data_IF_554253402808
#
_entry.id   IF_554253402808
#
_cell.length_a   1.000
_cell.length_b   1.000
_cell.length_c   1.000
_cell.angle_alpha   90.00
_cell.angle_beta   90.00
_cell.angle_gamma   90.00
#
_symmetry.space_group_name_H-M   'P 1'
#
loop_
_entity.id
_entity.type
_entity.pdbx_description
1 polymer ?
#
# COMPACT_ATOMS: atom_id res chain seq x y z
N UNK A 1 -11.17 -62.15 47.07
CA UNK A 1 -10.15 -61.49 45.90
C UNK A 1 -10.66 -61.61 44.66
N UNK A 2 -11.14 -60.58 43.89
CA UNK A 2 -11.78 -60.32 43.07
C UNK A 2 -11.12 -59.11 42.27
N UNK A 3 -10.41 -59.68 41.22
CA UNK A 3 -9.16 -58.70 39.97
C UNK A 3 -10.19 -57.66 39.45
N UNK A 4 -9.92 -56.36 39.63
CA UNK A 4 -10.49 -55.43 38.80
C UNK A 4 -10.41 -55.78 37.48
N UNK A 5 -10.89 -55.42 36.05
CA UNK A 5 -10.96 -54.91 34.83
C UNK A 5 -10.99 -53.61 34.50
N UNK A 6 -9.72 -53.17 34.13
CA UNK A 6 -10.12 -51.92 33.49
C UNK A 6 -10.00 -51.58 32.48
N UNK A 7 -11.46 -51.40 32.10
CA UNK A 7 -11.59 -50.59 30.65
C UNK A 7 -11.06 -48.98 30.67
N UNK A 8 -9.91 -49.10 29.83
CA UNK A 8 -9.29 -47.83 29.33
C UNK A 8 -10.28 -47.32 27.80
N UNK A 9 -11.46 -46.18 28.25
CA UNK A 9 -12.18 -45.63 27.28
C UNK A 9 -10.66 -44.50 26.39
N UNK A 10 -10.42 -44.73 25.67
CA UNK A 10 -9.40 -43.66 24.95
C UNK A 10 -10.74 -42.83 24.14
N UNK A 11 -10.82 -41.91 24.54
CA UNK A 11 -12.13 -40.81 23.49
C UNK A 11 -10.59 -40.12 22.27
N UNK A 12 -11.06 -40.98 21.22
CA UNK A 12 -10.45 -40.62 19.91
C UNK A 12 -11.29 -39.53 19.89
N UNK A 13 -10.71 -37.74 20.09
CA UNK A 13 -11.34 -36.67 20.00
C UNK A 13 -10.67 -36.29 18.25
N UNK A 14 -11.95 -36.86 17.52
CA UNK A 14 -11.86 -36.38 15.92
C UNK A 14 -12.00 -34.55 15.56
N UNK A 15 -11.10 -34.22 15.18
CA UNK A 15 -11.23 -32.63 15.11
C UNK A 15 -11.93 -32.92 13.34
N UNK A 16 -13.46 -32.11 14.08
CA UNK A 16 -14.52 -31.49 13.39
C UNK A 16 -13.54 -30.72 12.75
N UNK A 17 -13.12 -30.81 10.88
CA UNK A 17 -12.91 -29.89 10.28
C UNK A 17 -14.22 -29.18 9.52
N UNK A 18 -14.37 -28.02 10.25
CA UNK A 18 -15.33 -27.04 10.19
C UNK A 18 -14.79 -26.65 8.45
N UNK A 19 -15.19 -26.83 7.63
CA UNK A 19 -14.72 -25.86 6.30
C UNK A 19 -15.55 -24.53 6.29
N UNK A 20 -14.76 -24.08 7.16
CA UNK A 20 -15.20 -22.54 6.90
C UNK A 20 -15.40 -22.05 5.92
N UNK A 21 -16.30 -22.08 5.13
CA UNK A 21 -16.53 -21.41 3.58
C UNK A 21 -15.99 -19.77 4.41
N UNK A 22 -14.52 -19.44 3.80
CA UNK A 22 -13.97 -18.14 3.35
C UNK A 22 -15.27 -17.05 3.13
N UNK A 23 -15.46 -16.51 4.01
CA UNK A 23 -16.42 -15.38 4.12
C UNK A 23 -15.61 -13.95 3.89
N UNK A 24 -15.50 -13.32 2.95
CA UNK A 24 -15.25 -11.91 2.95
C UNK A 24 -15.24 -11.59 4.36
N UNK A 25 -14.12 -10.80 5.01
CA UNK A 25 -14.42 -10.11 6.31
C UNK A 25 -15.42 -8.74 6.41
N UNK A 26 -16.02 -8.73 7.69
CA UNK A 26 -17.12 -7.86 7.93
C UNK A 26 -16.72 -6.76 7.69
N UNK A 27 -17.47 -6.21 6.77
CA UNK A 27 -16.59 -4.05 6.77
C UNK A 27 -17.46 -3.55 7.57
N UNK A 28 -17.02 -2.63 8.31
CA UNK A 28 -17.31 -1.84 9.42
C UNK A 28 -18.37 -0.43 8.50
N UNK A 29 -19.29 -0.53 9.40
CA UNK A 29 -20.28 0.68 9.18
C UNK A 29 -19.62 1.95 9.45
N UNK A 30 -19.58 3.44 8.91
CA UNK A 30 -19.32 4.07 8.60
C UNK A 30 -19.00 4.86 9.95
N UNK A 31 -19.77 4.78 10.82
CA UNK A 31 -19.54 5.14 12.69
C UNK A 31 -18.39 4.59 13.03
N UNK A 32 -18.00 3.25 13.09
CA UNK A 32 -16.88 2.35 13.49
C UNK A 32 -15.87 2.96 12.71
N UNK A 33 -15.88 2.80 11.22
CA UNK A 33 -14.51 3.61 10.95
C UNK A 33 -13.83 4.74 11.41
N UNK A 34 -15.29 5.39 11.70
CA UNK A 34 -14.62 6.59 11.91
C UNK A 34 -14.12 6.94 13.30
N UNK A 35 -14.38 6.09 13.71
CA UNK A 35 -13.75 5.81 15.05
C UNK A 35 -12.36 4.72 15.55
N UNK A 36 -12.72 4.04 14.34
CA UNK A 36 -10.95 3.60 13.95
C UNK A 36 -9.67 4.22 13.67
N UNK A 37 -10.10 5.17 12.14
CA UNK A 37 -9.20 5.91 12.31
C UNK A 37 -9.02 7.04 12.39
N UNK A 38 -9.94 7.87 13.89
CA UNK A 38 -9.25 8.79 14.75
C UNK A 38 -8.57 7.93 15.26
N UNK A 39 -8.57 6.83 15.82
CA UNK A 39 -7.89 6.44 17.25
C UNK A 39 -6.74 6.49 16.82
N UNK A 40 -6.04 5.94 15.20
CA UNK A 40 -5.15 5.55 14.52
C UNK A 40 -4.53 6.73 14.61
N UNK A 41 -5.31 7.84 14.13
CA UNK A 41 -4.84 8.89 13.72
C UNK A 41 -4.35 10.24 15.31
N UNK A 42 -4.85 9.72 15.96
CA UNK A 42 -4.32 10.09 17.83
C UNK A 42 -3.14 9.50 17.83
N UNK A 43 -2.88 7.95 18.00
CA UNK A 43 -1.69 7.21 18.02
C UNK A 43 -0.50 7.54 17.10
N UNK A 44 -0.84 7.97 15.97
CA UNK A 44 0.45 8.86 15.32
C UNK A 44 0.75 10.16 15.44
N UNK A 45 -0.11 10.51 16.21
CA UNK A 45 0.13 11.87 16.38
C UNK A 45 0.63 12.03 17.91
N UNK A 46 0.43 11.02 19.25
CA UNK A 46 1.14 10.92 20.04
C UNK A 46 2.20 10.11 19.53
N UNK A 47 3.09 8.99 19.23
CA UNK A 47 3.78 8.42 19.00
C UNK A 47 4.75 8.48 18.41
N UNK A 48 4.12 8.63 16.60
CA UNK A 48 4.88 8.63 15.66
C UNK A 48 5.73 9.70 15.56
N UNK A 49 4.17 10.75 15.22
CA UNK A 49 5.08 12.13 15.35
C UNK A 49 6.27 12.84 15.76
N UNK A 50 6.09 12.79 16.86
CA UNK A 50 7.56 13.39 17.74
C UNK A 50 9.02 12.73 17.35
N UNK A 51 8.90 11.36 17.24
CA UNK A 51 9.90 10.22 16.89
C UNK A 51 9.70 11.03 15.28
N UNK A 52 9.88 10.93 15.02
CA UNK A 52 9.90 11.56 12.90
C UNK A 52 10.51 12.86 13.33
N UNK A 53 9.80 13.99 13.96
CA UNK A 53 10.30 15.19 14.20
C UNK A 53 11.75 15.66 14.91
N UNK A 54 12.22 14.45 15.62
CA UNK A 54 13.39 14.23 16.24
C UNK A 54 14.52 13.83 15.80
N UNK A 55 13.87 12.61 14.25
CA UNK A 55 14.91 11.80 13.70
C UNK A 55 15.13 12.90 12.45
N UNK A 56 14.36 13.78 12.30
CA UNK A 56 14.55 14.56 11.29
C UNK A 56 15.28 16.41 11.30
N UNK A 57 15.18 16.35 13.33
CA UNK A 57 15.67 17.42 13.63
C UNK A 57 14.93 18.80 13.15
N UNK A 58 13.75 18.60 12.47
CA UNK A 58 12.28 19.71 12.49
C UNK A 58 12.03 20.04 14.34
N UNK A 59 12.11 21.40 14.40
CA UNK A 59 11.95 21.84 15.74
C UNK A 59 10.19 22.31 15.53
N UNK A 60 9.72 23.03 14.02
CA UNK A 60 8.42 23.39 13.69
C UNK A 60 8.04 22.71 12.58
N UNK A 61 7.24 21.96 12.22
CA UNK A 61 6.65 21.47 11.05
C UNK A 61 5.37 22.86 10.69
N UNK A 62 5.45 22.90 9.70
CA UNK A 62 4.19 23.82 9.24
C UNK A 62 3.95 22.96 7.76
N UNK A 63 2.37 22.75 8.12
CA UNK A 63 1.28 21.75 6.47
C UNK A 63 0.69 23.54 6.65
N UNK A 64 0.57 23.76 5.36
CA UNK A 64 -0.35 24.65 4.89
C UNK A 64 -1.45 24.35 3.31
N UNK A 65 -2.93 24.28 3.71
CA UNK A 65 -3.25 24.21 2.54
C UNK A 65 -4.77 24.68 2.11
N UNK A 66 -5.53 24.41 1.69
CA UNK A 66 -6.78 25.12 1.13
C UNK A 66 -7.66 23.75 0.48
N UNK A 67 -9.06 24.20 1.12
CA UNK A 67 -10.19 23.20 0.92
C UNK A 67 -10.20 22.91 -0.66
N UNK A 68 -10.27 21.83 -0.95
CA UNK A 68 -10.00 20.90 -2.33
C UNK A 68 -8.45 21.49 -2.61
N UNK A 69 -7.62 21.67 -2.27
CA UNK A 69 -6.01 21.68 -2.63
C UNK A 69 -5.11 20.96 -1.36
N UNK A 70 -5.41 20.01 -0.97
CA UNK A 70 -5.09 19.53 0.35
C UNK A 70 -3.54 19.05 0.01
N UNK A 71 -2.85 19.38 1.26
CA UNK A 71 -1.89 18.64 0.64
C UNK A 71 -1.69 17.08 1.37
N UNK A 72 -0.40 16.37 0.48
CA UNK A 72 -1.02 15.11 0.54
C UNK A 72 -0.73 14.18 1.87
N UNK A 73 0.01 15.06 2.76
CA UNK A 73 0.46 14.63 4.23
C UNK A 73 -0.92 15.26 4.62
N UNK A 74 -1.49 16.29 4.49
CA UNK A 74 -2.40 17.16 5.57
C UNK A 74 -3.59 16.40 5.17
N UNK A 75 -3.95 15.44 4.04
CA UNK A 75 -4.88 14.72 3.72
C UNK A 75 -5.17 13.65 4.66
N UNK A 76 -3.81 12.72 4.79
CA UNK A 76 -3.89 11.88 6.06
C UNK A 76 -4.05 12.44 7.52
N UNK A 77 -4.28 13.85 7.63
CA UNK A 77 -3.89 14.06 9.25
C UNK A 77 -5.18 14.46 9.38
N UNK A 78 -6.30 14.63 8.39
CA UNK A 78 -7.69 15.19 8.93
C UNK A 78 -8.58 14.22 10.18
N UNK A 79 -8.94 14.72 10.45
CA UNK A 79 -10.29 13.61 11.56
C UNK A 79 -11.26 12.76 10.59
N UNK A 80 -11.69 11.92 10.78
CA UNK A 80 -12.54 11.12 9.92
C UNK A 80 -13.56 11.98 9.27
N UNK A 81 -14.02 12.22 10.06
CA UNK A 81 -15.39 13.29 10.00
C UNK A 81 -15.02 14.72 8.70
N UNK A 82 -13.91 14.80 9.06
CA UNK A 82 -13.24 15.95 8.00
C UNK A 82 -12.77 15.48 6.43
N UNK A 83 -13.70 15.32 5.62
CA UNK A 83 -13.68 15.00 4.19
C UNK A 83 -12.59 15.71 2.98
N UNK A 84 -12.38 17.39 3.90
CA UNK A 84 -11.88 18.33 2.92
C UNK A 84 -11.36 19.07 3.96
N UNK A 85 -10.10 19.95 3.42
CA UNK A 85 -9.64 21.08 4.63
C UNK A 85 -11.08 21.98 4.28
N UNK A 86 -10.87 22.97 5.35
CA UNK A 86 -12.34 23.97 5.61
C UNK A 86 -11.57 25.62 5.36
N UNK A 87 -11.57 26.14 4.31
CA UNK A 87 -11.15 27.29 3.74
C UNK A 87 -9.45 27.03 3.88
N UNK A 88 -8.30 27.96 4.52
CA UNK A 88 -7.13 27.70 4.46
C UNK A 88 -7.04 27.50 5.92
N UNK A 89 -6.32 26.17 5.95
CA UNK A 89 -6.27 25.20 6.63
C UNK A 89 -4.50 25.03 6.94
N UNK A 90 -4.18 25.62 8.26
CA UNK A 90 -2.67 25.66 9.04
C UNK A 90 -2.35 25.02 10.29
N UNK A 91 -1.72 24.23 9.85
CA UNK A 91 -1.32 22.82 11.04
C UNK A 91 -0.15 22.81 11.39
N UNK A 92 0.05 23.33 12.92
CA UNK A 92 1.83 23.26 13.23
C UNK A 92 1.76 22.57 14.32
N UNK A 93 2.99 21.87 14.15
CA UNK A 93 3.44 20.94 15.09
C UNK A 93 4.50 21.61 15.55
N UNK A 94 5.28 21.63 16.90
CA UNK A 94 6.01 22.22 17.19
C UNK A 94 6.96 21.19 18.64
N UNK A 95 8.47 20.81 18.51
CA UNK A 95 8.59 19.78 18.85
C UNK A 95 9.61 20.89 20.40
N UNK A 96 9.32 20.87 21.43
CA UNK A 96 10.34 21.80 22.46
C UNK A 96 11.62 21.05 22.70
N UNK A 97 11.73 19.40 22.28
CA UNK A 97 12.79 19.11 22.62
C UNK A 97 12.68 18.19 23.83
N UNK A 98 13.65 17.78 24.40
CA UNK A 98 13.73 17.02 25.52
C UNK A 98 13.29 15.91 26.40
N UNK A 99 12.80 15.46 25.34
CA UNK A 99 11.59 14.26 25.86
C UNK A 99 10.21 14.84 26.27
N UNK A 100 9.89 16.23 25.80
CA UNK A 100 8.35 16.87 26.28
C UNK A 100 7.18 16.45 25.26
N UNK A 101 5.77 16.46 25.03
CA UNK A 101 5.06 16.66 24.11
C UNK A 101 5.03 17.36 23.24
N UNK A 102 4.76 16.83 21.59
CA UNK A 102 4.37 18.12 20.53
C UNK A 102 2.97 19.44 21.15
N UNK A 103 3.51 20.37 20.94
CA UNK A 103 2.87 21.51 20.36
C UNK A 103 2.07 21.21 19.48
N UNK A 104 0.57 20.78 19.08
CA UNK A 104 -0.22 20.69 18.16
C UNK A 104 -1.57 21.67 18.00
N UNK A 105 -0.86 21.99 17.09
CA UNK A 105 -1.91 23.50 16.70
C UNK A 105 -2.54 23.70 15.58
N UNK A 106 -4.07 24.12 15.11
CA UNK A 106 -4.28 24.81 14.18
C UNK A 106 -4.33 26.36 14.62
N UNK A 107 -4.21 26.90 12.93
CA UNK A 107 -3.93 28.38 13.03
C UNK A 107 -5.65 28.59 12.49
N UNK A 108 -6.61 27.97 13.44
CA UNK A 108 -7.94 28.26 13.25
C UNK A 108 -9.11 28.93 14.29
N UNK A 109 -10.07 28.91 14.28
CA UNK A 109 -11.06 29.49 14.98
C UNK A 109 -11.33 28.92 16.27
N UNK A 110 -11.47 27.42 15.91
CA UNK A 110 -11.77 25.89 16.45
C UNK A 110 -10.59 24.82 16.43
N UNK A 111 -10.81 24.33 16.95
CA UNK A 111 -10.08 22.68 17.62
C UNK A 111 -10.15 22.28 15.90
N UNK A 112 -9.14 21.35 15.50
CA UNK A 112 -9.41 20.01 14.67
C UNK A 112 -9.76 19.05 14.99
N UNK A 113 -10.74 18.56 15.27
CA UNK A 113 -11.07 17.42 15.82
C UNK A 113 -11.29 17.26 17.44
N UNK A 114 -10.07 16.67 18.37
CA UNK A 114 -9.41 16.73 19.73
C UNK A 114 -8.10 16.53 19.37
N UNK A 115 -7.07 17.16 18.29
CA UNK A 115 -6.39 16.35 17.73
C UNK A 115 -5.11 17.60 17.83
N UNK A 116 -5.78 18.70 17.05
CA UNK A 116 -5.31 20.40 17.53
C UNK A 116 -5.94 21.14 17.94
N UNK A 117 -5.11 22.26 18.96
CA UNK A 117 -5.78 22.80 19.43
C UNK A 117 -5.94 23.98 18.60
N UNK A 118 -7.54 24.98 18.51
CA UNK A 118 -7.10 26.48 17.63
C UNK A 118 -6.41 27.32 18.54
N UNK A 119 -5.35 28.06 17.46
CA UNK A 119 -4.80 29.13 17.72
C UNK A 119 -5.03 30.49 16.98
N UNK A 120 -6.35 30.45 16.49
CA UNK A 120 -6.58 31.79 15.92
C UNK A 120 -7.85 32.26 16.53
N UNK A 121 -7.52 33.39 17.25
CA UNK A 121 -8.73 34.47 17.86
C UNK A 121 -8.67 36.34 16.98
N UNK A 122 -9.61 36.02 15.88
CA UNK A 122 -9.74 36.81 14.72
C UNK A 122 -9.91 38.09 15.50
N UNK A 123 -10.29 39.04 16.99
CA UNK A 123 -10.36 39.67 17.60
C UNK A 123 -9.03 40.16 17.89
N UNK A 124 -8.11 39.71 18.16
CA UNK A 124 -6.95 40.10 18.25
C UNK A 124 -6.01 39.74 16.90
N UNK A 125 -6.39 39.41 15.92
CA UNK A 125 -5.60 38.39 15.19
C UNK A 125 -6.49 39.12 13.52
N UNK A 126 -6.97 39.81 13.08
CA UNK A 126 -7.82 39.78 11.75
C UNK A 126 -7.35 39.26 10.62
N UNK A 127 -5.70 39.08 10.40
CA UNK A 127 -5.20 37.90 9.41
C UNK A 127 -4.83 36.96 10.08
N UNK A 128 -4.82 35.66 9.42
CA UNK A 128 -4.53 34.13 10.14
C UNK A 128 -2.88 34.39 10.31
N UNK A 129 -2.10 34.69 8.90
CA UNK A 129 -0.89 34.77 8.88
C UNK A 129 -0.25 35.51 9.91
N UNK A 130 -0.75 36.14 11.07
CA UNK A 130 -0.20 37.61 11.85
C UNK A 130 -0.08 36.17 13.22
N UNK A 131 -1.85 35.53 13.23
CA UNK A 131 -1.59 34.48 14.06
C UNK A 131 -0.67 33.76 13.67
N UNK A 132 -0.47 32.63 13.05
CA UNK A 132 0.59 32.18 13.21
C UNK A 132 2.40 32.69 12.96
N UNK A 133 2.78 34.05 12.72
CA UNK A 133 3.58 34.89 13.02
C UNK A 133 4.09 34.89 14.68
N UNK A 134 2.78 35.41 15.49
CA UNK A 134 2.85 35.15 16.63
C UNK A 134 3.43 34.10 17.44
N UNK A 135 2.94 32.71 17.21
CA UNK A 135 3.07 31.46 17.31
C UNK A 135 4.82 31.15 16.52
N UNK A 136 5.28 31.31 15.83
CA UNK A 136 6.31 31.18 15.62
C UNK A 136 7.68 32.16 16.32
N UNK A 137 7.25 32.90 16.45
CA UNK A 137 7.79 34.37 17.42
C UNK A 137 7.52 33.70 18.84
N UNK A 138 7.03 33.07 19.26
CA UNK A 138 6.88 32.68 21.00
C UNK A 138 7.50 31.73 21.01
N UNK A 139 7.08 30.64 20.01
CA UNK A 139 8.21 29.39 19.99
C UNK A 139 9.56 29.48 19.73
N UNK A 140 10.16 30.69 18.63
CA UNK A 140 11.46 30.55 18.12
C UNK A 140 12.13 29.75 17.62
N UNK A 141 11.27 28.61 16.85
CA UNK A 141 12.40 27.35 16.69
C UNK A 141 13.71 28.02 16.07
N UNK A 142 14.60 26.52 15.74
CA UNK A 142 15.94 27.05 15.02
C UNK A 142 15.41 26.59 13.82
N UNK A 143 14.54 25.29 13.56
CA UNK A 143 14.61 24.87 11.89
C UNK A 143 13.25 24.93 11.57
N UNK A 144 12.36 25.20 10.51
CA UNK A 144 10.81 25.24 10.22
C UNK A 144 11.26 24.00 8.95
N UNK A 145 10.48 23.65 8.91
CA UNK A 145 9.78 22.45 8.00
C UNK A 145 8.73 22.58 7.13
N UNK A 146 9.04 22.70 5.75
CA UNK A 146 7.41 22.82 5.21
C UNK A 146 7.76 21.85 4.20
N UNK A 147 6.35 21.39 3.47
CA UNK A 147 6.29 20.24 2.23
C UNK A 147 6.67 20.80 1.16
N UNK A 148 7.91 21.27 0.47
CA UNK A 148 8.30 21.02 -1.01
C UNK A 148 9.47 20.30 -1.09
N UNK A 149 9.02 19.37 -2.95
CA UNK A 149 9.64 18.89 -2.82
C UNK A 149 10.07 18.74 -4.34
N UNK A 150 11.22 18.43 -4.75
CA UNK A 150 11.34 18.41 -6.03
C UNK A 150 11.47 16.61 -6.65
N UNK A 151 11.03 15.59 -5.73
CA UNK A 151 11.43 14.47 -5.82
C UNK A 151 10.04 13.23 -5.74
N UNK A 152 9.46 13.93 -4.55
CA UNK A 152 8.17 13.20 -3.89
C UNK A 152 7.10 14.26 -3.89
N UNK A 153 6.18 13.86 -4.94
CA UNK A 153 4.99 14.50 -5.19
C UNK A 153 4.25 14.52 -4.18
N UNK A 154 4.51 13.53 -2.58
CA UNK A 154 3.80 13.65 -1.72
C UNK A 154 4.01 14.36 -0.69
N UNK A 155 5.02 14.92 -1.07
CA UNK A 155 5.64 15.77 0.46
C UNK A 155 6.00 17.33 -0.82
N UNK A 156 4.99 17.52 -2.26
CA UNK A 156 5.27 18.83 -2.40
C UNK A 156 3.57 19.76 -2.77
N UNK A 157 3.25 19.70 -1.33
CA UNK A 157 1.20 19.74 -1.49
C UNK A 157 1.71 21.24 -0.77
N UNK A 158 2.58 22.14 -0.05
CA UNK A 158 2.36 23.63 -0.16
C UNK A 158 2.63 24.39 -1.91
N UNK A 159 1.52 24.73 -2.02
CA UNK A 159 1.37 25.71 -3.26
C UNK A 159 2.22 26.55 -3.15
N UNK A 160 2.60 27.18 -4.68
CA UNK A 160 2.96 28.68 -4.69
C UNK A 160 2.69 29.70 -4.35
N UNK A 161 1.33 29.82 -4.41
CA UNK A 161 0.79 31.27 -3.70
C UNK A 161 1.45 31.28 -2.10
N UNK A 162 0.68 29.95 -1.39
CA UNK A 162 0.62 29.83 0.11
C UNK A 162 2.26 29.89 0.48
N UNK A 163 3.30 29.27 -0.37
CA UNK A 163 4.42 29.88 0.32
C UNK A 163 4.99 30.93 0.20
N UNK A 164 4.92 31.84 -1.23
CA UNK A 164 4.97 33.23 -1.06
C UNK A 164 3.95 34.38 -0.01
N UNK A 165 3.23 33.47 0.22
CA UNK A 165 2.28 34.85 1.30
C UNK A 165 2.81 34.40 2.57
N UNK A 166 3.25 32.93 2.89
CA UNK A 166 3.80 32.33 4.34
C UNK A 166 5.63 33.53 4.13
N UNK A 167 6.52 33.78 3.11
CA UNK A 167 7.48 34.05 3.24
C UNK A 167 7.48 35.20 2.92
N UNK A 168 6.34 36.07 2.46
CA UNK A 168 6.04 37.37 2.62
C UNK A 168 6.18 37.98 3.90
N UNK A 169 5.19 37.60 4.77
CA UNK A 169 4.67 37.62 6.32
C UNK A 169 5.67 37.01 7.41
N UNK A 170 6.91 35.88 6.85
CA UNK A 170 8.06 35.69 7.90
C UNK A 170 8.77 36.40 8.01
N UNK A 171 9.28 36.94 9.57
CA UNK A 171 9.88 37.93 9.84
C UNK A 171 11.67 37.36 9.18
N UNK A 172 12.53 38.60 8.52
CA UNK A 172 13.24 38.15 8.06
C UNK A 172 14.17 37.27 9.03
N UNK A 173 14.52 37.36 10.17
CA UNK A 173 15.27 36.87 11.27
C UNK A 173 15.18 35.32 10.92
N UNK A 174 13.70 35.02 10.53
CA UNK A 174 13.63 33.68 10.42
C UNK A 174 13.42 32.99 9.31
N UNK A 175 13.82 33.62 7.99
CA UNK A 175 14.01 33.00 6.35
C UNK A 175 14.95 31.75 6.39
N UNK A 176 15.94 32.44 6.95
CA UNK A 176 17.28 31.81 6.71
C UNK A 176 17.06 29.84 7.23
N UNK A 177 15.95 29.55 8.63
CA UNK A 177 15.57 28.77 9.57
C UNK A 177 14.23 27.95 8.51
N UNK A 178 14.05 28.32 7.26
CA UNK A 178 13.08 27.70 6.29
C UNK A 178 13.80 26.08 5.94
N UNK A 179 13.30 24.98 5.84
CA UNK A 179 13.62 23.97 5.23
C UNK A 179 12.67 23.34 4.71
N UNK A 180 13.15 22.27 3.60
CA UNK A 180 12.06 21.26 3.03
C UNK A 180 11.61 20.42 3.82
N UNK A 181 10.48 19.87 4.43
CA UNK A 181 10.22 18.95 4.96
C UNK A 181 9.86 17.94 4.47
N UNK A 182 10.37 17.28 3.30
CA UNK A 182 10.50 15.94 2.36
C UNK A 182 10.36 14.63 2.93
N UNK A 183 11.65 14.60 4.04
CA UNK A 183 11.91 13.63 4.48
C UNK A 183 10.92 12.93 6.06
N UNK A 184 10.25 14.31 6.95
CA UNK A 184 9.53 14.01 7.09
C UNK A 184 7.98 13.73 7.10
N UNK A 185 7.90 14.10 5.46
CA UNK A 185 6.47 13.95 5.49
C UNK A 185 6.75 12.85 4.51
N UNK A 186 7.65 11.89 4.00
CA UNK A 186 7.88 11.01 3.44
C UNK A 186 7.83 9.67 4.79
N UNK A 187 9.04 9.99 6.07
CA UNK A 187 8.01 9.37 7.68
C UNK A 187 6.74 9.57 7.49
N UNK A 188 5.96 10.57 7.79
CA UNK A 188 5.01 10.36 8.21
C UNK A 188 4.04 9.58 7.47
N UNK A 189 4.14 9.57 5.91
CA UNK A 189 3.50 8.75 5.03
C UNK A 189 3.94 6.83 4.79
N UNK A 190 4.97 6.90 5.02
CA UNK A 190 5.49 5.72 5.05
C UNK A 190 5.57 4.86 6.34
N UNK A 191 5.67 5.37 7.46
CA UNK A 191 5.47 4.61 8.23
C UNK A 191 4.48 3.63 8.99
N UNK A 192 4.11 2.26 9.22
CA UNK A 192 3.12 2.16 9.94
C UNK A 192 3.13 1.95 11.26
N UNK A 193 2.42 2.13 12.25
CA UNK A 193 2.42 1.88 13.28
C UNK A 193 1.52 0.50 13.27
N UNK A 194 1.94 -0.52 15.03
CA UNK A 194 1.75 -1.51 15.18
C UNK A 194 0.58 -1.48 15.27
N UNK A 195 -1.28 -0.58 15.66
CA UNK A 195 -2.51 0.04 15.80
C UNK A 195 -2.87 -0.40 13.74
N UNK A 196 -2.39 0.37 12.96
CA UNK A 196 -2.67 -0.48 11.92
C UNK A 196 -2.10 -1.46 10.95
N UNK A 197 -0.45 -1.95 12.10
CA UNK A 197 -0.64 -3.50 11.47
C UNK A 197 -1.45 -4.13 12.23
N UNK A 198 -2.04 -4.29 13.32
CA UNK A 198 -2.95 -4.93 13.63
C UNK A 198 -4.16 -5.09 12.61
N UNK A 199 -4.67 -4.33 12.01
CA UNK A 199 -6.11 -3.93 10.96
C UNK A 199 -5.61 -4.53 9.42
N UNK A 200 -4.51 -4.52 8.84
CA UNK A 200 -3.76 -4.20 7.38
C UNK A 200 -4.12 -5.74 7.42
N UNK A 201 -3.71 -7.01 8.08
CA UNK A 201 -3.94 -7.99 8.02
C UNK A 201 -5.39 -8.70 7.25
N UNK A 202 -6.31 -7.88 8.03
CA UNK A 202 -7.49 -8.20 7.77
C UNK A 202 -7.83 -7.27 6.61
N UNK A 203 -7.29 -6.19 6.12
CA UNK A 203 -7.69 -5.58 4.64
C UNK A 203 -7.13 -6.35 3.52
N UNK A 204 -5.78 -6.68 3.31
CA UNK A 204 -5.27 -7.20 2.86
C UNK A 204 -5.86 -8.30 2.27
N UNK A 205 -6.93 -9.27 3.32
CA UNK A 205 -7.29 -10.70 3.33
C UNK A 205 -8.39 -9.76 2.65
N UNK A 206 -9.93 -9.22 2.27
CA UNK A 206 -10.87 -8.30 2.10
C UNK A 206 -10.18 -8.74 0.57
N UNK A 207 -9.34 -7.79 -0.06
CA UNK A 207 -9.01 -7.82 -1.34
C UNK A 207 -8.70 -9.42 -1.99
N UNK A 208 -7.73 -10.23 -1.03
CA UNK A 208 -7.72 -11.57 -1.45
C UNK A 208 -8.88 -12.57 -2.00
N UNK A 209 -9.92 -12.20 -0.95
CA UNK A 209 -11.03 -12.71 -1.26
C UNK A 209 -12.34 -12.49 -2.54
N UNK A 210 -11.50 -10.98 -2.55
CA UNK A 210 -12.52 -10.53 -3.49
C UNK A 210 -12.03 -11.25 -4.85
N UNK A 211 -10.69 -11.03 -4.97
CA UNK A 211 -10.03 -11.94 -6.35
C UNK A 211 -10.69 -13.47 -5.82
N UNK A 212 -10.40 -13.97 -5.30
CA UNK A 212 -10.76 -15.44 -4.99
C UNK A 212 -12.08 -15.29 -5.53
N UNK A 213 -13.29 -14.68 -5.32
CA UNK A 213 -14.51 -15.11 -5.32
C UNK A 213 -14.71 -14.24 -7.19
N UNK A 214 -13.96 -13.63 -7.79
CA UNK A 214 -13.89 -13.00 -9.15
C UNK A 214 -12.97 -13.96 -10.17
N UNK A 215 -11.75 -14.64 -9.96
CA UNK A 215 -11.37 -15.72 -10.18
C UNK A 215 -11.93 -17.54 -9.74
N UNK A 216 -13.35 -17.28 -9.53
CA UNK A 216 -14.14 -18.75 -9.35
C UNK A 216 -15.42 -18.25 -11.14
N UNK A 217 -16.10 -19.45 -10.75
CA UNK A 217 -17.09 -19.89 -11.60
C UNK A 217 -18.36 -18.74 -11.43
N UNK A 218 -18.34 -18.59 -9.85
CA UNK A 218 -19.32 -17.17 -10.04
C UNK A 218 -19.49 -16.22 -10.88
N UNK A 219 -17.99 -15.81 -11.21
CA UNK A 219 -17.94 -14.95 -12.07
C UNK A 219 -18.15 -15.39 -13.74
N UNK A 220 -16.80 -16.27 -13.69
CA UNK A 220 -16.30 -16.45 -15.09
C UNK A 220 -16.85 -17.44 -15.86
N UNK A 221 -17.49 -17.78 -16.97
CA UNK A 221 -18.51 -19.06 -17.46
C UNK A 221 -17.04 -18.61 -18.42
N UNK A 222 -16.39 -19.31 -18.91
CA UNK A 222 -15.39 -20.06 -20.55
C UNK A 222 -16.28 -19.89 -21.47
N UNK A 223 -15.52 -18.83 -22.31
CA UNK A 223 -16.20 -18.95 -23.95
C UNK A 223 -18.06 -18.20 -23.94
N UNK A 224 -18.03 -17.04 -22.53
CA UNK A 224 -19.15 -16.37 -22.49
C UNK A 224 -18.47 -14.74 -21.83
N UNK A 225 -17.94 -15.28 -20.83
CA UNK A 225 -17.54 -13.62 -19.62
C UNK A 225 -16.21 -13.20 -20.42
N UNK A 226 -16.01 -12.02 -20.63
CA UNK A 226 -14.61 -11.27 -20.99
C UNK A 226 -14.23 -10.45 -19.72
N UNK A 227 -12.69 -10.59 -19.73
CA UNK A 227 -11.95 -10.06 -19.16
C UNK A 227 -12.19 -8.57 -18.63
N UNK A 228 -12.89 -7.64 -19.42
CA UNK A 228 -13.80 -6.42 -19.30
C UNK A 228 -14.97 -6.78 -17.83
N UNK A 229 -15.64 -7.89 -18.23
CA UNK A 229 -16.73 -8.18 -17.13
C UNK A 229 -16.65 -8.49 -15.87
N UNK A 230 -14.81 -9.24 -15.97
CA UNK A 230 -14.31 -9.71 -14.49
C UNK A 230 -13.83 -7.76 -13.78
N UNK A 231 -13.24 -7.29 -14.64
CA UNK A 231 -12.76 -6.32 -14.58
C UNK A 231 -14.25 -5.20 -13.76
N UNK A 232 -15.26 -4.90 -14.56
CA UNK A 232 -15.95 -4.34 -14.04
C UNK A 232 -17.01 -4.75 -13.05
N UNK A 233 -16.69 -6.62 -12.76
CA UNK A 233 -17.59 -7.14 -11.42
C UNK A 233 -16.73 -6.65 -10.50
N UNK A 234 -15.46 -7.05 -10.61
CA UNK A 234 -14.72 -6.38 -9.22
C UNK A 234 -14.22 -4.71 -8.87
N UNK A 235 -14.78 -3.88 -9.79
CA UNK A 235 -14.98 -2.38 -9.00
C UNK A 235 -16.55 -2.63 -8.95
N UNK A 236 -17.90 -3.16 -9.06
CA UNK A 236 -19.01 -3.21 -8.32
C UNK A 236 -18.62 -3.94 -7.50
N UNK A 237 -17.95 -4.86 -6.83
CA UNK A 237 -17.99 -5.50 -5.67
C UNK A 237 -17.67 -4.92 -4.63
N UNK A 238 -16.71 -3.64 -4.65
CA UNK A 238 -15.85 -3.20 -3.96
C UNK A 238 -16.62 -2.00 -3.61
N UNK A 239 -17.81 -1.11 -4.95
CA UNK A 239 -18.93 -0.63 -3.88
C UNK A 239 -19.80 -0.81 -3.25
N UNK A 240 -20.22 -2.53 -3.76
CA UNK A 240 -21.18 -3.08 -3.28
C UNK A 240 -20.55 -3.35 -1.60
N UNK A 241 -19.49 -3.62 -1.22
CA UNK A 241 -18.66 -3.97 0.07
C UNK A 241 -18.74 -2.47 1.04
N UNK A 242 -18.77 -1.19 0.37
CA UNK A 242 -18.57 -0.12 0.95
C UNK A 242 -17.34 0.48 0.87
N UNK A 243 -16.72 -0.52 -0.56
CA UNK A 243 -14.78 0.09 0.02
C UNK A 243 -14.39 1.34 -0.87
N UNK A 244 -13.30 1.68 -0.98
CA UNK A 244 -12.81 2.18 -2.18
C UNK A 244 -11.90 1.82 -2.93
N UNK A 245 -11.31 1.91 -3.80
CA UNK A 245 -10.24 1.79 -4.50
C UNK A 245 -9.39 2.92 -5.11
N UNK A 246 -7.95 2.53 -5.18
CA UNK A 246 -7.01 3.69 -5.77
C UNK A 246 -6.76 3.60 -6.80
N UNK A 247 -7.08 2.77 -8.01
CA UNK A 247 -6.93 2.83 -9.41
C UNK A 247 -8.57 1.49 -9.95
N UNK A 248 -8.03 1.65 -11.22
CA UNK A 248 -8.88 1.02 -11.80
C UNK A 248 -8.45 -0.47 -12.55
N UNK A 249 -8.54 -1.92 -12.05
CA UNK A 249 -8.39 -3.22 -11.64
C UNK A 249 -7.67 -3.47 -13.32
N UNK A 250 -6.94 -4.19 -13.60
CA UNK A 250 -6.50 -4.54 -14.85
C UNK A 250 -7.06 -6.57 -14.87
N UNK A 251 -7.39 -7.19 -15.82
CA UNK A 251 -7.52 -8.28 -16.05
C UNK A 251 -7.04 -8.54 -17.59
N UNK A 252 -6.38 -9.35 -17.94
CA UNK A 252 -5.64 -9.78 -18.69
C UNK A 252 -5.13 -11.48 -18.90
N UNK A 253 -5.15 -11.73 -20.47
CA UNK A 253 -4.86 -13.57 -20.77
C UNK A 253 -3.16 -13.55 -21.44
N UNK A 254 -2.66 -14.51 -21.07
CA UNK A 254 -2.07 -14.90 -21.87
C UNK A 254 -2.61 -16.62 -22.45
N UNK A 255 -2.46 -16.88 -23.86
CA UNK A 255 -2.78 -18.19 -24.45
C UNK A 255 -1.57 -18.67 -25.49
N UNK A 256 -1.72 -20.06 -25.42
CA UNK A 256 -1.18 -21.02 -26.67
C UNK A 256 -1.74 -20.02 -27.89
N UNK A 257 -1.01 -19.22 -28.62
CA UNK A 257 -1.68 -18.77 -29.75
C UNK A 257 -0.25 -17.77 -30.19
N UNK A 258 -0.37 -17.74 -31.79
CA UNK A 258 0.52 -16.96 -32.34
C UNK A 258 1.20 -15.88 -32.28
N UNK A 259 0.32 -15.10 -31.18
CA UNK A 259 0.52 -13.77 -31.01
C UNK A 259 1.53 -13.70 -29.81
N UNK A 260 2.31 -12.86 -30.44
CA UNK A 260 3.70 -12.39 -29.24
C UNK A 260 2.73 -11.46 -27.75
N UNK A 261 3.42 -11.96 -26.45
CA UNK A 261 3.04 -10.99 -25.67
C UNK A 261 3.50 -9.45 -25.92
N UNK A 262 2.88 -8.64 -25.77
CA UNK A 262 3.55 -7.11 -26.11
C UNK A 262 2.89 -6.43 -25.11
N UNK A 263 4.37 -6.97 -23.74
CA UNK A 263 4.61 -6.21 -22.25
C UNK A 263 4.65 -4.85 -22.38
N UNK A 264 4.69 -3.94 -23.39
CA UNK A 264 4.46 -2.40 -23.19
C UNK A 264 3.09 -1.87 -23.51
N UNK A 265 2.11 -2.67 -24.04
CA UNK A 265 0.94 -2.80 -23.91
C UNK A 265 0.14 -3.14 -22.27
N UNK A 266 0.10 -4.10 -21.83
CA UNK A 266 -0.01 -4.16 -20.39
C UNK A 266 -0.35 -2.88 -19.41
N UNK A 267 1.25 -2.25 -19.61
CA UNK A 267 1.42 -1.42 -18.99
C UNK A 267 1.43 0.27 -19.39
N UNK A 268 1.71 0.66 -20.58
CA UNK A 268 0.80 1.48 -21.19
C UNK A 268 -0.74 1.80 -22.10
N UNK A 269 -1.22 1.01 -22.28
CA UNK A 269 -2.78 0.40 -22.49
C UNK A 269 -3.44 -0.44 -22.29
N UNK A 270 -4.24 -0.23 -21.73
CA UNK A 270 -5.07 -1.32 -21.26
C UNK A 270 -5.47 -2.29 -22.39
N UNK A 271 -5.62 -4.02 -21.93
CA UNK A 271 -5.74 -4.48 -22.40
C UNK A 271 -7.25 -5.06 -22.81
N UNK A 272 -7.49 -5.23 -24.59
CA UNK A 272 -8.94 -4.90 -25.02
C UNK A 272 -9.46 -5.94 -24.29
N UNK A 273 -10.81 -6.04 -24.81
CA UNK A 273 -12.17 -6.55 -24.02
C UNK A 273 -11.97 -8.13 -24.56
N UNK A 274 -11.38 -9.24 -24.23
CA UNK A 274 -11.40 -10.58 -24.76
C UNK A 274 -11.88 -11.73 -23.93
N UNK A 275 -12.99 -12.27 -24.56
CA UNK A 275 -13.59 -13.36 -23.86
C UNK A 275 -12.61 -14.40 -23.25
N UNK A 276 -12.86 -15.27 -22.16
CA UNK A 276 -12.31 -16.13 -21.73
C UNK A 276 -12.13 -17.30 -22.34
N UNK A 277 -11.33 -17.82 -22.61
CA UNK A 277 -11.28 -19.44 -23.22
C UNK A 277 -10.61 -20.60 -22.01
N UNK A 278 -11.08 -21.96 -21.92
CA UNK A 278 -10.63 -23.10 -21.75
C UNK A 278 -8.72 -23.20 -22.25
N UNK A 279 -7.85 -23.12 -21.32
CA UNK A 279 -6.82 -23.09 -21.43
C UNK A 279 -6.01 -21.88 -20.98
N UNK A 280 -6.81 -20.96 -20.50
CA UNK A 280 -5.98 -19.71 -20.98
C UNK A 280 -5.29 -19.11 -19.02
N UNK A 281 -4.02 -18.47 -19.00
CA UNK A 281 -3.76 -18.25 -18.22
C UNK A 281 -4.02 -16.75 -17.91
N UNK A 282 -4.67 -16.89 -16.88
CA UNK A 282 -5.64 -15.30 -16.44
C UNK A 282 -4.25 -14.85 -15.44
N UNK A 283 -4.09 -13.00 -15.15
CA UNK A 283 -3.78 -12.31 -14.41
C UNK A 283 -4.84 -11.51 -14.11
N UNK A 284 -4.76 -11.03 -12.84
CA UNK A 284 -5.28 -9.69 -12.03
C UNK A 284 -4.80 -9.08 -11.72
N UNK A 285 -4.77 -7.65 -11.61
CA UNK A 285 -4.25 -6.51 -10.64
C UNK A 285 -5.26 -5.50 -10.07
N UNK A 286 -5.08 -5.74 -9.07
CA UNK A 286 -6.62 -5.41 -8.03
C UNK A 286 -5.75 -5.05 -6.63
N UNK A 287 -6.66 -3.67 -6.21
CA UNK A 287 -6.59 -3.15 -4.75
C UNK A 287 -7.81 -2.43 -4.33
N UNK A 288 -8.08 -2.06 -3.40
CA UNK A 288 -8.79 -1.78 -2.16
C UNK A 288 -8.40 -0.26 -1.62
N UNK A 289 -9.02 0.34 -0.95
CA UNK A 289 -8.95 1.17 -0.18
C UNK A 289 -9.76 0.92 0.78
N UNK A 290 -9.12 0.86 2.50
CA UNK A 290 -10.12 0.57 3.45
C UNK A 290 -9.52 1.60 4.89
N UNK A 291 -10.33 1.82 5.32
CA UNK A 291 -9.35 2.43 6.72
C UNK A 291 -8.45 3.75 6.68
N UNK A 292 -8.47 3.90 4.90
CA UNK A 292 -6.90 4.66 4.89
C UNK A 292 -5.95 3.92 4.54
N UNK A 293 -5.98 2.69 4.61
CA UNK A 293 -4.43 1.62 3.63
C UNK A 293 -5.42 1.37 2.94
N UNK A 294 -4.39 1.41 1.81
CA UNK A 294 -4.23 0.94 0.52
C UNK A 294 -3.83 -0.37 0.26
N UNK A 295 -4.28 -1.75 -0.52
CA UNK A 295 -3.72 -2.82 -0.97
C UNK A 295 -3.20 -2.50 -2.38
N UNK A 296 -2.16 -3.76 -2.43
CA UNK A 296 -2.11 -3.84 -3.86
C UNK A 296 -1.78 -5.56 -4.47
N UNK A 297 -2.46 -6.52 -5.07
CA UNK A 297 -2.03 -7.52 -5.30
C UNK A 297 -2.40 -8.04 -6.89
N UNK A 298 -1.47 -8.74 -7.05
CA UNK A 298 -1.65 -9.72 -8.52
C UNK A 298 -1.56 -10.86 -8.38
N UNK A 299 -2.36 -11.76 -8.76
CA UNK A 299 -2.64 -13.19 -8.83
C UNK A 299 -2.82 -13.75 -10.32
N UNK A 300 -2.96 -14.54 -10.30
CA UNK A 300 -3.08 -15.98 -11.43
C UNK A 300 -4.41 -17.27 -11.24
N UNK A 301 -4.47 -16.98 -12.66
CA UNK A 301 -5.71 -18.32 -12.32
C UNK A 301 -5.57 -19.22 -13.57
N UNK A 302 -5.89 -20.17 -13.63
CA UNK A 302 -5.63 -21.31 -15.18
C UNK A 302 -7.14 -21.71 -15.35
N UNK A 303 -7.60 -21.29 -16.52
CA UNK A 303 -8.76 -22.28 -17.00
C UNK A 303 -8.43 -23.84 -17.66
N UNK A 304 -9.08 -24.47 -16.57
CA UNK A 304 -8.82 -25.83 -16.82
C UNK A 304 -9.53 -26.28 -18.52
N UNK A 305 -8.76 -26.72 -19.57
CA UNK A 305 -9.19 -27.11 -20.72
C UNK A 305 -10.05 -28.42 -20.28
N UNK A 306 -11.28 -29.25 -20.60
CA UNK A 306 -11.93 -30.44 -20.72
C UNK A 306 -10.68 -31.33 -20.81
N UNK A 307 -11.17 -32.10 -19.79
CA UNK A 307 -10.25 -33.40 -19.08
C UNK A 307 -9.15 -33.04 -18.25
N UNK A 308 -8.51 -31.32 -18.21
CA UNK A 308 -7.03 -31.45 -16.98
C UNK A 308 -8.08 -31.03 -15.51
N UNK A 309 -7.88 -32.05 -14.61
CA UNK A 309 -7.91 -31.83 -13.33
C UNK A 309 -7.01 -31.06 -12.88
N UNK A 310 -5.85 -30.58 -13.13
CA UNK A 310 -4.76 -29.65 -12.39
C UNK A 310 -4.02 -28.91 -13.44
N UNK A 311 -3.46 -27.88 -13.32
CA UNK A 311 -2.69 -26.84 -13.73
C UNK A 311 -1.20 -27.74 -14.41
N UNK A 312 -1.36 -27.47 -15.71
CA UNK A 312 -0.04 -27.83 -16.45
C UNK A 312 1.35 -27.88 -15.80
N UNK A 313 1.91 -28.45 -15.49
CA UNK A 313 3.28 -28.75 -14.73
C UNK A 313 4.12 -27.94 -15.57
N UNK A 314 4.19 -27.55 -16.62
CA UNK A 314 5.05 -26.22 -17.20
C UNK A 314 4.78 -24.86 -16.92
N UNK A 315 3.17 -24.82 -16.32
CA UNK A 315 2.87 -23.35 -15.99
C UNK A 315 3.61 -23.21 -14.18
N UNK A 316 3.18 -24.66 -13.55
CA UNK A 316 3.57 -24.51 -11.91
C UNK A 316 5.26 -24.05 -12.01
N UNK A 317 5.65 -25.20 -12.54
CA UNK A 317 7.11 -24.32 -13.22
C UNK A 317 7.33 -23.08 -13.15
N UNK A 318 6.57 -22.29 -14.20
CA UNK A 318 6.77 -21.01 -14.70
C UNK A 318 6.56 -19.71 -13.61
N UNK A 319 5.52 -20.57 -12.91
CA UNK A 319 5.17 -19.64 -11.34
C UNK A 319 6.20 -19.80 -10.03
N UNK A 320 6.72 -20.66 -10.43
CA UNK A 320 7.74 -21.05 -8.92
C UNK A 320 8.80 -20.06 -9.46
N UNK A 321 9.39 -19.67 -10.84
CA UNK A 321 10.06 -18.67 -10.82
C UNK A 321 9.77 -17.38 -10.12
N UNK A 322 8.54 -16.92 -10.30
CA UNK A 322 8.21 -15.76 -9.83
C UNK A 322 8.26 -15.96 -8.74
N UNK A 323 7.85 -16.89 -7.58
CA UNK A 323 7.85 -17.27 -6.11
C UNK A 323 9.11 -16.85 -5.88
N UNK A 324 10.12 -17.73 -6.63
CA UNK A 324 11.84 -17.74 -6.53
C UNK A 324 11.81 -15.79 -6.83
N UNK A 325 11.70 -15.23 -7.45
CA UNK A 325 12.02 -14.17 -7.44
C UNK A 325 11.88 -13.15 -6.48
N UNK A 326 10.79 -12.97 -5.83
CA UNK A 326 9.86 -12.53 -4.77
C UNK A 326 11.00 -13.12 -3.40
N UNK A 327 11.23 -13.93 -3.45
CA UNK A 327 12.32 -14.58 -2.32
C UNK A 327 13.75 -13.14 -2.54
N UNK A 328 14.06 -13.75 -3.63
CA UNK A 328 15.18 -13.17 -3.91
C UNK A 328 15.13 -11.56 -3.18
N UNK A 329 14.37 -10.98 -4.10
CA UNK A 329 13.99 -9.64 -3.12
C UNK A 329 14.06 -9.04 -2.28
N UNK A 330 12.85 -10.38 -1.41
CA UNK A 330 12.92 -10.16 -0.23
C UNK A 330 13.67 -10.17 1.26
N UNK A 331 14.23 -11.12 0.69
CA UNK A 331 15.72 -11.41 1.45
C UNK A 331 17.01 -10.06 1.43
N UNK A 332 16.65 -9.60 0.56
CA UNK A 332 17.42 -8.08 0.55
C UNK A 332 16.80 -6.62 1.63
N UNK A 333 15.86 -6.64 1.68
CA UNK A 333 15.09 -5.97 2.96
C UNK A 333 15.97 -5.92 4.05
N UNK A 334 16.91 -4.69 4.39
CA UNK A 334 18.12 -4.43 5.52
C UNK A 334 17.16 -3.10 5.52
N UNK A 335 17.25 -2.09 6.96
CA UNK A 335 17.34 -0.62 7.20
C UNK A 335 18.46 -0.41 6.80
N UNK A 336 18.15 0.72 6.27
CA UNK A 336 19.03 1.97 6.08
C UNK A 336 19.57 1.33 4.30
N UNK A 337 18.95 0.24 3.92
CA UNK A 337 19.67 0.18 2.69
C UNK A 337 18.74 1.20 1.42
N UNK A 338 19.11 1.44 0.44
CA UNK A 338 18.14 2.09 -0.30
C UNK A 338 17.78 1.54 -1.36
N UNK A 339 16.27 1.30 -2.22
CA UNK A 339 15.68 0.82 -3.12
C UNK A 339 16.78 0.69 -4.28
N UNK A 340 17.85 1.46 -4.54
CA UNK A 340 18.77 1.08 -6.04
C UNK A 340 19.65 0.03 -5.60
N UNK A 341 20.31 -0.35 -4.29
CA UNK A 341 21.06 -1.04 -3.77
C UNK A 341 20.58 -2.73 -3.88
N UNK A 342 19.06 -2.44 -2.71
CA UNK A 342 18.17 -3.97 -3.34
C UNK A 342 17.82 -4.43 -4.44
N UNK A 343 17.21 -3.57 -5.72
CA UNK A 343 17.48 -3.60 -6.62
C UNK A 343 18.49 -4.65 -7.24
N UNK A 344 20.01 -3.71 -7.42
CA UNK A 344 20.72 -4.21 -8.15
C UNK A 344 21.22 -5.97 -7.27
N UNK A 345 21.47 -5.98 -6.18
CA UNK A 345 21.76 -7.18 -5.20
C UNK A 345 20.65 -8.10 -6.02
N UNK A 346 19.06 -7.87 -6.26
CA UNK A 346 18.44 -8.82 -6.37
C UNK A 346 18.39 -9.76 -7.74
N UNK A 347 18.68 -8.19 -8.96
CA UNK A 347 18.74 -8.82 -9.89
C UNK A 347 19.80 -9.99 -10.38
N UNK A 348 21.02 -9.11 -9.48
CA UNK A 348 22.07 -9.69 -9.52
C UNK A 348 22.07 -11.45 -9.23
N UNK A 349 21.16 -11.66 -8.31
CA UNK A 349 21.15 -13.11 -7.93
C UNK A 349 19.85 -13.58 -9.08
N UNK A 350 19.15 -12.82 -9.23
CA UNK A 350 18.32 -13.69 -10.06
C UNK A 350 18.87 -13.95 -11.37
N UNK A 351 19.78 -13.27 -12.06
CA UNK A 351 20.73 -13.18 -13.19
C UNK A 351 21.48 -14.66 -13.11
N UNK A 352 22.29 -14.59 -11.87
CA UNK A 352 23.02 -16.31 -11.81
C UNK A 352 22.15 -17.10 -11.33
N UNK A 353 20.78 -17.28 -11.05
CA UNK A 353 19.76 -18.51 -10.92
C UNK A 353 19.14 -18.36 -12.46
N UNK A 354 19.72 -17.48 -13.06
CA UNK A 354 19.38 -17.87 -14.81
C UNK A 354 17.19 -17.26 -14.53
N UNK A 355 16.66 -16.56 -14.36
CA UNK A 355 15.96 -15.74 -13.80
C UNK A 355 15.85 -14.63 -14.45
N UNK A 356 15.06 -14.60 -15.94
CA UNK A 356 14.71 -12.98 -16.45
C UNK A 356 13.79 -12.43 -15.08
N UNK A 357 13.87 -11.51 -14.80
CA UNK A 357 12.98 -10.88 -14.19
C UNK A 357 12.87 -9.29 -14.47
N UNK A 358 11.84 -8.64 -14.14
CA UNK A 358 12.27 -7.38 -13.52
C UNK A 358 11.41 -7.05 -12.17
N UNK A 359 11.44 -5.87 -11.64
CA UNK A 359 11.25 -5.97 -10.18
C UNK A 359 11.02 -4.22 -10.21
N UNK A 360 9.82 -3.68 -9.97
CA UNK A 360 9.31 -2.39 -10.07
C UNK A 360 8.21 -2.21 -8.69
N UNK A 361 8.44 -3.25 -7.57
CA UNK A 361 8.13 -3.00 -6.06
C UNK A 361 8.38 -1.12 -5.96
N UNK A 362 7.48 -1.29 -4.69
CA UNK A 362 6.82 0.21 -4.08
C UNK A 362 6.46 0.24 -2.92
N UNK A 363 6.32 1.11 -1.88
CA UNK A 363 5.57 1.49 -0.50
C UNK A 363 4.71 1.24 -0.79
N UNK A 364 3.75 1.28 0.16
CA UNK A 364 2.41 1.07 0.02
C UNK A 364 1.63 1.50 1.57
N UNK A 365 0.09 2.18 1.56
CA UNK A 365 -0.08 2.38 3.12
C UNK A 365 -1.38 3.43 2.59
N UNK A 366 -1.10 4.49 3.11
CA UNK A 366 -2.09 5.92 2.71
C UNK A 366 -2.31 5.97 1.39
N UNK A 367 -1.31 5.83 0.65
CA UNK A 367 -1.43 5.50 -0.88
C UNK A 367 -0.99 4.39 -1.81
N UNK A 368 -1.47 4.08 -2.53
CA UNK A 368 -1.41 2.84 -3.81
C UNK A 368 0.11 2.93 -3.47
N UNK A 369 0.94 3.91 -4.51
CA UNK A 369 2.82 3.67 -4.92
C UNK A 369 2.41 5.24 -3.94
N UNK A 370 3.02 5.07 -2.43
CA UNK A 370 3.16 5.66 -1.05
C UNK A 370 4.41 6.34 -1.44
N UNK A 371 4.70 6.85 -0.40
CA UNK A 371 6.41 7.69 -0.55
C UNK A 371 7.18 6.75 0.01
N UNK A 372 8.34 6.30 0.00
CA UNK A 372 9.45 5.87 0.67
C UNK A 372 10.05 5.39 -0.73
N UNK A 373 10.97 4.25 -0.72
CA UNK A 373 11.76 4.01 -1.45
C UNK A 373 11.14 2.93 -2.72
N UNK A 374 11.49 3.38 -4.22
CA UNK A 374 11.22 2.71 -4.64
C UNK A 374 12.68 1.95 -4.93
N UNK A 375 12.03 0.50 -5.78
CA UNK A 375 13.06 -0.59 -5.54
C UNK A 375 12.40 -1.18 -7.40
N UNK A 376 13.21 -0.51 -8.18
CA UNK A 376 13.33 -0.49 -9.65
C UNK A 376 11.80 0.20 -10.13
N UNK A 377 11.73 -0.26 -11.69
CA UNK A 377 10.44 0.48 -12.41
C UNK A 377 10.40 -0.49 -13.56
N UNK A 378 8.87 -0.93 -14.12
CA UNK A 378 8.81 -1.81 -14.83
C UNK A 378 9.52 -1.13 -16.11
N UNK A 379 10.20 0.18 -16.64
CA UNK A 379 10.83 0.24 -18.08
C UNK A 379 12.08 0.33 -17.12
N UNK A 380 12.62 0.30 -16.18
CA UNK A 380 13.82 0.82 -15.75
C UNK A 380 14.48 -0.17 -14.59
N UNK A 381 14.96 -1.13 -15.08
CA UNK A 381 16.01 -2.04 -14.04
C UNK A 381 17.16 -1.55 -13.60
N UNK A 382 17.51 -0.49 -13.68
CA UNK A 382 18.76 0.18 -13.37
C UNK A 382 18.98 0.58 -12.22
N UNK A 383 18.69 2.04 -12.38
CA UNK A 383 18.87 2.95 -11.21
C UNK A 383 17.61 3.78 -10.99
N UNK A 384 17.02 4.43 -10.02
CA UNK A 384 15.53 5.17 -10.00
C UNK A 384 16.38 6.58 -9.03
N UNK A 385 16.64 7.20 -10.21
CA UNK A 385 17.23 8.39 -9.20
C UNK A 385 15.99 9.38 -8.53
N UNK A 386 16.58 9.64 -7.04
CA UNK A 386 15.76 10.50 -6.30
C UNK A 386 15.01 9.19 -5.28
N UNK A 387 14.11 8.64 -5.95
CA UNK A 387 12.88 7.75 -4.86
C UNK A 387 13.72 6.11 -4.61
N UNK A 388 14.62 6.04 -5.51
CA UNK A 388 15.31 4.78 -5.07
C UNK A 388 16.72 5.31 -4.11
N UNK A 389 17.19 6.08 -4.11
CA UNK A 389 18.35 6.44 -3.72
C UNK A 389 17.79 7.14 -2.12
N UNK A 390 16.06 6.62 -1.59
CA UNK A 390 15.91 6.94 -0.10
C UNK A 390 15.86 5.80 0.81
N UNK A 391 16.51 5.48 1.72
CA UNK A 391 17.21 4.87 2.80
C UNK A 391 15.96 4.05 3.26
N UNK A 392 15.80 2.57 2.86
CA UNK A 392 14.64 2.02 3.55
C UNK A 392 14.62 2.13 5.44
N UNK A 393 13.59 2.90 5.98
CA UNK A 393 13.17 2.83 7.58
C UNK A 393 12.75 1.23 7.74
N UNK A 394 12.16 0.99 8.85
CA UNK A 394 11.51 0.07 9.55
C UNK A 394 10.71 0.33 9.93
N UNK A 395 9.58 -0.42 10.08
CA UNK A 395 8.14 -0.53 10.12
C UNK A 395 7.42 0.82 8.77
N UNK A 396 7.89 -0.37 7.69
CA UNK A 396 7.40 0.24 6.18
C UNK A 396 6.71 -0.87 5.59
N UNK A 397 5.12 -0.94 5.12
CA UNK A 397 4.42 -1.86 4.11
C UNK A 397 5.22 -1.51 2.38
N UNK A 398 4.94 -2.49 1.91
CA UNK A 398 5.10 -3.20 0.47
C UNK A 398 4.56 -3.55 -0.10
N UNK A 399 4.25 -2.97 -1.60
CA UNK A 399 4.10 -3.45 -2.82
C UNK A 399 5.04 -4.62 -3.41
N UNK A 400 5.22 -6.16 -3.37
CA UNK A 400 6.07 -6.58 -3.93
C UNK A 400 5.93 -6.84 -5.35
N UNK A 401 5.98 -5.82 -5.77
CA UNK A 401 5.57 -6.38 -7.65
C UNK A 401 6.78 -6.70 -8.47
N UNK A 402 6.32 -7.50 -8.93
CA UNK A 402 8.15 -8.12 -9.86
C UNK A 402 7.01 -9.33 -11.34
N UNK A 403 7.71 -9.19 -12.08
CA UNK A 403 7.42 -10.06 -13.28
C UNK A 403 9.03 -11.43 -13.43
N UNK A 404 8.27 -12.45 -13.81
CA UNK A 404 9.35 -13.47 -15.13
C UNK A 404 9.46 -13.42 -16.17
N UNK A 405 10.11 -13.34 -16.78
CA UNK A 405 9.89 -13.68 -18.46
C UNK A 405 10.22 -15.64 -18.27
N UNK A 406 9.14 -16.47 -18.85
CA UNK A 406 9.47 -17.81 -19.13
C UNK A 406 8.88 -18.14 -20.19
N UNK A 407 9.70 -18.82 -21.06
CA UNK A 407 10.26 -19.71 -22.33
C UNK A 407 8.75 -20.53 -22.34
N UNK A 408 7.80 -20.77 -22.82
CA UNK A 408 7.36 -22.27 -22.72
C UNK A 408 7.54 -22.99 -24.23
N UNK A 409 8.25 -24.18 -23.72
CA UNK A 409 8.28 -24.93 -25.09
C UNK A 409 6.71 -25.31 -25.83
N UNK A 410 5.85 -25.52 -25.07
CA UNK A 410 4.36 -26.24 -25.42
C UNK A 410 3.33 -25.13 -25.72
N UNK A 411 3.89 -23.83 -25.52
CA UNK A 411 3.40 -22.79 -26.42
C UNK A 411 3.89 -22.03 -26.95
N UNK A 412 5.31 -22.62 -27.67
CA UNK A 412 6.36 -22.09 -28.08
C UNK A 412 6.60 -20.40 -28.14
N UNK A 413 6.35 -19.82 -26.75
CA UNK A 413 5.92 -18.65 -26.54
C UNK A 413 6.37 -18.16 -25.05
N UNK A 414 7.17 -16.79 -25.05
CA UNK A 414 7.52 -16.35 -23.72
C UNK A 414 6.42 -16.28 -23.02
N UNK A 415 6.21 -16.40 -21.89
CA UNK A 415 4.86 -15.68 -20.69
C UNK A 415 5.65 -14.72 -19.87
N UNK A 416 4.60 -14.19 -19.17
CA UNK A 416 4.70 -13.21 -18.28
C UNK A 416 4.38 -13.95 -16.68
N UNK A 417 5.14 -14.26 -15.94
CA UNK A 417 4.65 -14.65 -14.41
C UNK A 417 4.64 -13.41 -14.03
N UNK A 418 3.66 -12.19 -13.75
CA UNK A 418 3.51 -10.94 -13.16
C UNK A 418 2.73 -11.27 -11.65
N UNK A 419 3.61 -10.60 -10.50
CA UNK A 419 3.25 -11.26 -8.93
C UNK A 419 3.33 -10.08 -8.39
N UNK A 420 2.00 -9.81 -7.18
CA UNK A 420 2.14 -8.44 -6.42
C UNK A 420 1.66 -9.20 -4.84
N UNK A 421 1.89 -8.83 -4.12
CA UNK A 421 1.70 -9.07 -2.53
C UNK A 421 1.82 -7.69 -1.69
N UNK A 422 1.13 -7.51 -0.81
CA UNK A 422 1.46 -6.49 0.40
C UNK A 422 2.58 -7.43 1.26
N UNK A 423 3.21 -6.76 1.48
CA UNK A 423 4.07 -7.04 2.57
C UNK A 423 4.64 -5.76 3.77
N UNK A 424 5.51 -6.71 4.56
CA UNK A 424 5.77 -5.42 5.85
C UNK A 424 7.32 -5.75 6.28
N UNK A 425 8.37 -4.51 6.61
CA UNK A 425 9.52 -5.05 7.21
C UNK A 425 9.97 -4.18 8.14
N UNK A 426 9.70 -5.12 9.39
CA UNK A 426 10.29 -4.38 10.64
C UNK A 426 11.51 -4.71 11.35
N UNK A 427 11.45 -4.72 12.71
CA UNK A 427 13.16 -5.43 13.38
C UNK A 427 13.26 -6.63 13.20
N UNK A 428 11.63 -7.82 12.56
CA UNK A 428 12.16 -9.21 12.68
C UNK A 428 12.56 -9.60 11.51
N UNK A 429 12.21 -8.54 10.15
CA UNK A 429 12.83 -8.81 9.51
C UNK A 429 11.34 -8.68 8.22
N UNK A 430 11.14 -8.90 7.12
CA UNK A 430 10.28 -9.01 5.75
C UNK A 430 9.10 -10.18 5.91
N UNK A 431 8.15 -9.81 6.14
CA UNK A 431 6.96 -10.78 5.97
C UNK A 431 5.70 -10.46 5.03
N UNK A 432 5.26 -11.47 4.53
CA UNK A 432 3.93 -10.80 3.25
C UNK A 432 2.54 -10.45 4.49
N UNK A 433 1.96 -9.66 4.42
CA UNK A 433 0.97 -8.82 5.42
C UNK A 433 -0.55 -9.87 5.64
N UNK A 434 -0.48 -10.85 4.43
CA UNK A 434 -1.44 -11.82 4.37
C UNK A 434 -1.70 -13.04 3.58
N UNK A 435 0.41 -13.23 3.63
CA UNK A 435 0.64 -14.23 2.71
C UNK A 435 0.69 -13.65 1.40
N UNK A 436 1.36 -15.09 0.45
CA UNK A 436 1.16 -14.57 -0.99
C UNK A 436 0.36 -15.30 -2.32
N UNK A 437 0.14 -15.30 -2.82
CA UNK A 437 0.05 -16.66 -3.88
C UNK A 437 1.40 -17.64 -3.89
N UNK A 438 0.51 -19.01 -3.85
CA UNK A 438 1.64 -19.84 -3.86
C UNK A 438 1.60 -20.81 -5.03
N UNK A 439 0.55 -21.14 -5.34
CA UNK A 439 -0.32 -21.71 -6.73
C UNK A 439 -0.96 -21.09 -7.13
N UNK A 440 -1.26 -21.63 -8.38
CA UNK A 440 -2.32 -20.58 -9.93
C UNK A 440 -3.73 -21.13 -9.22
N UNK A 441 -4.43 -20.41 -8.98
CA UNK A 441 -5.87 -20.96 -9.20
C UNK A 441 -6.39 -21.51 -10.33
N UNK A 442 -7.42 -22.76 -10.12
CA UNK A 442 -7.83 -23.83 -11.10
C UNK A 442 -9.45 -23.05 -11.11
N UNK A 443 -9.89 -22.90 -12.20
CA UNK A 443 -11.12 -22.16 -12.93
C UNK A 443 -11.51 -23.49 -13.94
N UNK A 444 -12.62 -24.50 -13.14
CA UNK A 444 -13.22 -24.82 -12.15
C UNK A 444 -12.18 -24.60 -10.96
N UNK A 445 -13.16 -24.12 -9.73
CA UNK A 445 -12.25 -24.72 -8.68
C UNK A 445 -12.32 -26.39 -8.27
N UNK A 446 -11.23 -27.13 -7.76
CA UNK A 446 -11.13 -28.46 -7.66
C UNK A 446 -12.11 -28.68 -6.44
N UNK A 447 -12.99 -29.41 -6.35
CA UNK A 447 -13.92 -29.67 -5.29
C UNK A 447 -13.16 -30.55 -4.10
N UNK A 448 -12.85 -30.64 -3.21
CA UNK A 448 -12.26 -31.67 -2.47
C UNK A 448 -13.23 -33.25 -2.22
N UNK A 449 -12.61 -34.32 -2.55
CA UNK A 449 -13.18 -35.24 -2.25
C UNK A 449 -14.88 -36.08 -3.14
N UNK A 450 -14.35 -35.27 -4.85
CA UNK A 450 -15.23 -35.19 -5.64
C UNK A 450 -14.42 -35.60 -7.04
N UNK A 451 -14.81 -36.80 -8.05
CA UNK A 451 -13.64 -37.73 -9.05
C UNK A 451 -14.63 -36.59 -9.85
#
# INVERSE_FOLDING_TARGET
MIKALRISLLFAILPFYHSFSQKIPVVLPERERAAVIDNILEDRFENLLPALMRREGIDMWIIISREYNEDPVMKTMLPSVWLSARRRTIMVFYDPGNGKPLDKLAIARYDVGTLLTGEWDISSNPDQWDALMKVIKAKNPKKIGLNYSATYAHADGLTFTEREEFMQKLPKEYHAKVTSGEKLSIGWLETRTEKEMTIYPMICRISHEIINEAFSEKVIQPGVTTTDDVVWYLRQRVTDLGLGTWFHPTVDIQRADDKNFDHLRTFAKRPGSQPIMPGDLIHVDFGITYLRLNTDQQQHAYILKPGEKEIPEYLKKAFAQGNRLQDILTERFKAGKTGNEMLAEALKQAESEGITGSIYSHPIGSHGHAAGPAIGMWDNQKTVKGTGDYPLHENTAYSIELNVAVQLKEWNKTIRIMLEEDGYFDKNGFRYINGRQKEIFTIPRQLHGVE
#
